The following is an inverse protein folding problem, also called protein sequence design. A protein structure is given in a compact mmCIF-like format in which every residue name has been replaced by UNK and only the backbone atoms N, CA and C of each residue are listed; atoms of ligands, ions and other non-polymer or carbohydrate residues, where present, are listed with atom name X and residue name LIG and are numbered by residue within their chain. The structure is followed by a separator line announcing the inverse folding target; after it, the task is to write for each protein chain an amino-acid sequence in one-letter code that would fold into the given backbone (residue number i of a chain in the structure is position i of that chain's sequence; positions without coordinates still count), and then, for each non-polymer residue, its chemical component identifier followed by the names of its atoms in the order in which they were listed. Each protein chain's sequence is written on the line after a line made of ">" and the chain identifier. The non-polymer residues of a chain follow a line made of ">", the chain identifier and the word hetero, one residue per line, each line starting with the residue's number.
data_IF_526393087881
#
_entry.id   IF_526393087881
#
_cell.length_a   1.000
_cell.length_b   1.000
_cell.length_c   1.000
_cell.angle_alpha   90.00
_cell.angle_beta   90.00
_cell.angle_gamma   90.00
#
_symmetry.space_group_name_H-M   'P 1'
#
loop_
_entity.id
_entity.type
_entity.pdbx_description
1 polymer ?
#
# COMPACT_ATOMS: atom_id res chain seq x y z
N UNK A 1 -6.03 -13.54 16.54
CA UNK A 1 -6.74 -11.73 16.87
C UNK A 1 -6.00 -11.36 16.00
N UNK A 2 -7.03 -10.40 14.59
CA UNK A 2 -6.74 -10.10 13.56
C UNK A 2 -5.78 -8.32 14.27
N UNK A 3 -4.68 -8.36 14.31
CA UNK A 3 -4.41 -6.77 14.58
C UNK A 3 -4.64 -5.84 13.70
N UNK A 4 -4.76 -4.95 13.94
CA UNK A 4 -5.58 -3.37 13.16
C UNK A 4 -4.53 -3.71 11.75
N UNK A 5 -3.31 -3.51 11.83
CA UNK A 5 -2.04 -3.90 10.65
C UNK A 5 -2.78 -4.64 9.86
N UNK A 6 -2.99 -5.94 9.76
CA UNK A 6 -3.97 -6.70 8.34
C UNK A 6 -4.69 -5.85 7.89
N UNK A 7 -5.53 -5.25 8.31
CA UNK A 7 -6.79 -4.09 7.69
C UNK A 7 -6.19 -3.71 6.87
N UNK A 8 -4.67 -2.60 6.79
CA UNK A 8 -4.67 -1.90 6.13
C UNK A 8 -3.88 -2.86 4.84
N UNK A 9 -2.66 -4.04 5.33
CA UNK A 9 -2.32 -4.52 4.45
C UNK A 9 -3.05 -5.56 3.60
N UNK A 10 -4.29 -5.82 3.91
CA UNK A 10 -5.50 -7.00 3.42
C UNK A 10 -6.23 -6.13 2.15
N UNK A 11 -6.01 -5.01 2.53
CA UNK A 11 -7.18 -3.85 2.17
C UNK A 11 -6.46 -3.48 0.46
N UNK A 12 -4.85 -3.52 0.76
CA UNK A 12 -4.17 -3.13 -0.33
C UNK A 12 -3.97 -4.24 -1.29
N UNK A 13 -3.74 -5.20 -0.60
CA UNK A 13 -3.53 -6.65 -1.59
C UNK A 13 -5.09 -6.79 -1.81
N UNK A 14 -6.19 -6.39 -1.37
CA UNK A 14 -7.49 -6.71 -1.94
C UNK A 14 -7.77 -6.08 -3.28
N UNK A 15 -7.45 -4.64 -3.17
CA UNK A 15 -7.65 -3.23 -4.07
C UNK A 15 -6.90 -3.55 -4.84
N UNK A 16 -5.65 -3.95 -5.20
CA UNK A 16 -4.51 -4.64 -6.02
C UNK A 16 -4.88 -5.93 -7.20
N UNK A 17 -5.19 -7.16 -6.46
CA UNK A 17 -5.52 -8.08 -6.97
C UNK A 17 -6.96 -7.78 -7.76
N UNK A 18 -7.86 -6.62 -7.46
CA UNK A 18 -8.71 -6.51 -8.13
C UNK A 18 -8.73 -6.16 -9.57
N UNK A 19 -7.71 -5.53 -9.34
CA UNK A 19 -6.89 -4.77 -11.03
C UNK A 19 -6.07 -5.63 -11.38
N UNK A 20 -6.56 -6.81 -11.18
CA UNK A 20 -5.49 -7.96 -11.91
C UNK A 20 -3.67 -8.07 -11.61
N UNK A 21 -3.49 -7.44 -10.57
CA UNK A 21 -1.89 -7.09 -9.83
C UNK A 21 -1.97 -8.22 -8.90
N UNK A 22 -0.45 -8.78 -9.29
CA UNK A 22 0.54 -9.67 -8.57
C UNK A 22 1.06 -8.99 -6.99
N UNK A 23 0.47 -9.19 -5.94
CA UNK A 23 1.18 -8.76 -4.77
C UNK A 23 2.23 -9.88 -4.25
N UNK A 24 3.45 -9.04 -4.39
CA UNK A 24 4.86 -9.67 -3.72
C UNK A 24 5.44 -8.50 -2.46
N UNK A 25 5.98 -9.53 -0.86
CA UNK A 25 6.11 -8.54 -0.19
C UNK A 25 8.14 -9.27 -0.11
N UNK A 26 8.36 -8.02 -0.04
CA UNK A 26 10.09 -8.34 0.39
C UNK A 26 9.94 -8.39 1.88
N UNK A 27 11.84 -9.10 1.76
CA UNK A 27 11.56 -9.24 3.36
C UNK A 27 12.19 -7.70 4.41
N UNK A 28 11.91 -6.39 3.33
CA UNK A 28 12.00 -5.37 4.14
C UNK A 28 10.25 -4.83 4.65
N UNK A 29 9.47 -5.89 4.28
CA UNK A 29 7.87 -5.18 4.71
C UNK A 29 7.40 -4.21 3.32
N UNK A 30 8.11 -4.08 2.26
CA UNK A 30 7.39 -3.31 1.12
C UNK A 30 6.59 -4.30 0.42
N UNK A 31 5.55 -4.08 -0.01
CA UNK A 31 4.91 -4.80 -0.57
C UNK A 31 4.56 -4.12 -2.27
N UNK A 32 5.17 -4.89 -3.31
CA UNK A 32 5.41 -4.72 -4.83
C UNK A 32 3.56 -5.39 -5.43
N UNK A 33 3.10 -4.56 -6.62
CA UNK A 33 1.94 -4.79 -7.13
C UNK A 33 2.20 -5.09 -8.70
N UNK A 34 2.54 -5.91 -8.92
CA UNK A 34 2.81 -6.55 -10.48
C UNK A 34 2.02 -6.68 -11.17
N UNK A 35 2.47 -6.60 -12.79
CA UNK A 35 1.96 -6.69 -13.86
C UNK A 35 1.97 -8.42 -14.40
N UNK A 36 1.64 -8.78 -15.13
CA UNK A 36 1.77 -10.17 -15.44
C UNK A 36 3.19 -10.07 -16.98
N UNK A 37 3.54 -9.32 -16.80
CA UNK A 37 5.71 -9.30 -17.31
C UNK A 37 5.88 -8.57 -16.28
N UNK A 38 5.57 -9.10 -14.89
CA UNK A 38 6.59 -9.31 -13.41
C UNK A 38 6.70 -7.51 -13.66
N UNK A 39 6.35 -6.52 -14.04
CA UNK A 39 6.65 -4.98 -14.31
C UNK A 39 5.97 -4.76 -12.88
N UNK A 40 7.07 -3.68 -11.73
CA UNK A 40 6.37 -2.82 -10.75
C UNK A 40 4.60 -1.94 -11.51
N UNK A 41 4.15 -2.08 -11.67
CA UNK A 41 3.34 -0.94 -11.09
C UNK A 41 3.26 -0.23 -10.13
N UNK A 42 2.95 -0.79 -8.86
CA UNK A 42 2.98 0.12 -7.59
C UNK A 42 3.99 -0.36 -6.47
N UNK A 43 4.24 0.18 -5.71
CA UNK A 43 5.01 -0.09 -4.58
C UNK A 43 4.52 0.71 -3.16
N UNK A 44 4.52 0.28 -2.19
CA UNK A 44 3.68 0.62 -1.25
C UNK A 44 4.68 0.39 0.46
N UNK A 45 5.54 1.16 0.03
CA UNK A 45 6.54 1.30 1.23
C UNK A 45 6.36 1.51 2.78
N UNK A 46 5.19 0.17 3.41
CA UNK A 46 4.59 0.14 4.31
C UNK A 46 4.76 -0.42 5.92
N UNK A 47 5.36 1.03 6.78
CA UNK A 47 5.31 0.34 7.89
C UNK A 47 4.41 0.46 9.02
N UNK A 48 4.18 -0.65 9.94
CA UNK A 48 3.16 -0.56 11.00
C UNK A 48 3.93 -0.64 11.91
N UNK A 49 3.17 0.05 13.49
CA UNK A 49 3.71 0.28 14.67
C UNK A 49 2.83 -0.17 15.30
N UNK A 50 2.42 0.15 16.81
CA UNK A 50 1.99 0.15 17.90
C UNK A 50 0.70 0.79 17.95
N UNK A 51 1.17 2.03 17.14
CA UNK A 51 0.28 2.89 17.47
C UNK A 51 -0.07 3.94 15.97
N UNK A 52 0.64 3.53 14.87
CA UNK A 52 1.00 4.61 13.63
C UNK A 52 0.64 3.15 12.78
N UNK A 53 0.88 4.14 11.60
CA UNK A 53 1.39 3.37 10.56
C UNK A 53 1.90 4.59 9.52
N UNK A 54 2.70 4.33 8.48
CA UNK A 54 3.36 5.28 7.18
C UNK A 54 2.85 4.32 6.01
N UNK A 55 3.04 4.98 5.38
CA UNK A 55 2.93 4.51 3.99
C UNK A 55 3.43 5.41 2.54
N UNK A 56 4.23 5.36 2.13
CA UNK A 56 4.96 5.73 0.89
C UNK A 56 4.21 4.89 -0.02
N UNK A 57 3.60 5.52 -1.05
CA UNK A 57 3.21 4.88 -2.24
C UNK A 57 3.76 5.29 -3.48
N UNK A 58 4.37 4.63 -4.47
CA UNK A 58 4.77 4.50 -5.43
C UNK A 58 4.13 4.14 -6.96
N UNK A 59 4.23 4.61 -7.62
CA UNK A 59 3.85 4.05 -8.97
C UNK A 59 4.85 4.67 -10.08
N UNK A 60 4.36 3.49 -11.13
CA UNK A 60 5.40 3.23 -12.14
C UNK A 60 4.76 4.78 -13.11
N UNK A 61 6.73 5.55 -13.35
CA UNK A 61 6.54 6.62 -13.92
C UNK A 61 7.77 6.30 -15.29
N UNK A 62 7.99 6.94 -16.40
CA UNK A 62 9.14 7.27 -17.39
C UNK A 62 9.90 6.40 -17.14
N UNK A 63 10.42 6.87 -15.96
CA UNK A 63 12.08 6.39 -16.30
C UNK A 63 12.21 5.37 -14.16
N UNK A 64 10.99 5.22 -14.30
CA UNK A 64 10.99 4.25 -12.92
C UNK A 64 9.84 4.65 -11.85
N UNK A 65 10.02 4.13 -10.69
CA UNK A 65 9.15 3.97 -9.62
C UNK A 65 8.96 5.59 -9.26
N UNK A 66 7.61 6.36 -9.27
CA UNK A 66 7.79 8.21 -8.51
C UNK A 66 6.73 8.35 -7.22
N UNK A 67 7.20 8.75 -6.08
CA UNK A 67 6.25 8.83 -5.35
C UNK A 67 5.09 9.56 -5.67
N UNK A 68 4.15 8.75 -5.26
CA UNK A 68 2.57 9.50 -5.61
C UNK A 68 2.15 10.23 -4.46
N UNK A 69 2.26 9.59 -3.35
CA UNK A 69 1.87 10.11 -1.66
C UNK A 69 2.28 9.78 -0.55
N UNK A 70 2.55 10.05 0.54
CA UNK A 70 2.97 9.30 2.00
C UNK A 70 2.14 10.03 2.62
N UNK A 71 1.88 8.89 3.59
CA UNK A 71 1.11 8.51 4.68
C UNK A 71 1.71 8.85 6.23
N UNK A 72 1.65 9.17 7.18
CA UNK A 72 1.55 8.98 8.43
C UNK A 72 0.45 9.19 9.21
N UNK A 73 -0.44 8.20 9.43
CA UNK A 73 -1.75 7.90 10.01
C UNK A 73 -1.64 7.18 11.24
N UNK A 74 -1.78 7.90 12.68
CA UNK A 74 -2.33 6.98 13.91
C UNK A 74 -3.25 6.12 14.01
N UNK A 75 -3.59 5.29 14.25
CA UNK A 75 -4.73 4.25 14.41
C UNK A 75 -5.87 5.06 15.20
N UNK A 76 -5.63 5.75 15.87
CA UNK A 76 -7.29 6.37 16.60
C UNK A 76 -7.61 7.38 15.16
N UNK A 77 -7.12 7.66 14.30
CA UNK A 77 -7.30 8.83 13.57
C UNK A 77 -8.26 7.88 11.98
N UNK A 78 -9.51 7.87 12.33
CA UNK A 78 -10.37 6.62 11.78
C UNK A 78 -10.19 7.88 10.04
N UNK A 79 -10.30 9.18 10.21
CA UNK A 79 -10.40 9.91 9.23
C UNK A 79 -9.53 9.65 7.76
N UNK A 80 -8.48 9.68 8.50
CA UNK A 80 -7.05 9.73 7.63
C UNK A 80 -7.01 8.35 7.53
N UNK A 81 -7.58 7.34 7.71
CA UNK A 81 -7.58 5.92 7.78
C UNK A 81 -8.14 5.55 6.39
N UNK A 82 -9.34 6.48 6.42
CA UNK A 82 -10.93 6.90 5.04
C UNK A 82 -9.67 6.84 4.19
N UNK A 83 -9.41 7.99 4.34
CA UNK A 83 -8.89 8.69 3.28
C UNK A 83 -7.41 7.85 2.31
N UNK A 84 -6.75 7.57 3.34
CA UNK A 84 -5.48 6.57 2.66
C UNK A 84 -6.32 5.14 1.82
N UNK A 85 -7.44 4.46 2.03
CA UNK A 85 -8.27 3.81 1.79
C UNK A 85 -8.67 3.99 0.49
N UNK A 86 -9.49 5.19 0.76
CA UNK A 86 -9.92 5.79 -1.07
C UNK A 86 -8.65 6.34 -1.67
N UNK A 87 -7.77 6.66 -1.31
CA UNK A 87 -6.41 6.79 -1.89
C UNK A 87 -5.81 6.06 -3.02
N UNK A 88 -6.19 4.92 -2.54
CA UNK A 88 -5.84 3.24 -2.43
C UNK A 88 -6.62 2.48 -3.46
N UNK A 89 -8.16 3.02 -3.21
CA UNK A 89 -8.75 2.65 -4.40
C UNK A 89 -8.97 3.28 -5.29
N UNK A 90 -8.79 4.31 -5.73
CA UNK A 90 -8.40 5.67 -6.49
C UNK A 90 -6.68 5.56 -7.64
N UNK A 91 -6.03 4.28 -7.13
CA UNK A 91 -4.95 4.34 -7.73
C UNK A 91 -5.32 3.52 -8.91
#
# INVERSE_FOLDING_TARGET
>A
MEHISSIITDFIVKNMNERGLSLYRTDEEKILALDDQYETCFKFDLVLSDNDFSCAVLSKGEHGLVLRRRFNIPWTNAAEIREFMEFVRSL
#
